data_IF_033902414352
#
_entry.id   IF_033902414352
#
_cell.length_a   1.000
_cell.length_b   1.000
_cell.length_c   1.000
_cell.angle_alpha   90.00
_cell.angle_beta   90.00
_cell.angle_gamma   90.00
#
_symmetry.space_group_name_H-M   'P 1'
#
loop_
_entity.id
_entity.type
_entity.pdbx_description
1 polymer ?
#
# COMPACT_ATOMS: atom_id res chain seq x y z
N UNK A 1 -0.45 -6.96 2.13
CA UNK A 1 -0.90 -6.86 3.47
C UNK A 1 -0.10 -5.98 4.51
N UNK A 2 1.42 -6.09 4.46
CA UNK A 2 2.25 -5.21 4.77
C UNK A 2 1.82 -3.77 4.51
N UNK A 3 1.98 -3.80 3.44
CA UNK A 3 1.79 -1.88 2.88
C UNK A 3 0.58 -1.19 3.82
N UNK A 4 -0.76 -2.05 3.92
CA UNK A 4 -1.75 -1.67 4.74
C UNK A 4 -1.61 -1.52 6.33
N UNK A 5 -0.53 -2.09 6.91
CA UNK A 5 -0.39 -2.08 8.00
C UNK A 5 0.65 -0.94 8.60
N UNK A 6 1.76 -1.21 7.48
CA UNK A 6 2.51 0.27 7.30
C UNK A 6 1.77 1.75 7.42
N UNK A 7 1.03 1.87 6.39
CA UNK A 7 -0.01 3.03 5.77
C UNK A 7 -0.50 3.47 7.08
N UNK A 8 -1.32 2.27 7.97
CA UNK A 8 -2.26 3.04 9.07
C UNK A 8 -1.59 3.32 10.59
N UNK A 9 -0.36 2.30 10.67
CA UNK A 9 0.83 2.89 11.43
C UNK A 9 1.17 4.67 10.93
N UNK A 10 1.80 4.96 9.98
CA UNK A 10 2.31 6.31 9.30
C UNK A 10 1.07 7.07 9.56
N UNK A 11 0.26 6.79 9.69
CA UNK A 11 -1.31 8.15 9.41
C UNK A 11 -0.90 8.58 10.98
N UNK A 12 -1.51 7.41 11.52
CA UNK A 12 -1.48 7.54 13.02
C UNK A 12 -0.45 8.31 13.99
N UNK A 13 0.67 7.55 13.43
CA UNK A 13 1.75 7.92 14.34
C UNK A 13 2.38 9.55 14.20
N UNK A 14 1.95 9.66 12.77
CA UNK A 14 2.44 11.38 12.13
C UNK A 14 1.34 12.18 13.09
N UNK A 15 0.15 11.89 12.86
CA UNK A 15 -1.43 12.21 13.30
C UNK A 15 -1.09 12.69 14.72
N UNK A 16 -0.71 11.78 16.05
CA UNK A 16 -0.69 11.77 17.40
C UNK A 16 0.78 12.38 17.37
N UNK A 17 1.98 12.39 16.76
CA UNK A 17 3.12 13.41 16.94
C UNK A 17 3.04 14.59 16.54
N UNK A 18 1.89 15.35 15.76
CA UNK A 18 2.20 16.32 15.50
C UNK A 18 1.16 17.07 15.89
N UNK A 19 -0.21 16.40 16.48
CA UNK A 19 -1.28 17.08 17.17
C UNK A 19 -1.42 16.43 18.14
N UNK A 20 -0.82 15.78 19.10
CA UNK A 20 -0.87 15.22 19.86
C UNK A 20 -2.47 14.34 20.81
N UNK A 21 -3.55 14.80 20.17
CA UNK A 21 -4.42 14.37 20.31
C UNK A 21 -5.08 14.01 19.17
N UNK A 22 -6.25 13.32 18.95
CA UNK A 22 -6.93 12.74 17.56
C UNK A 22 -7.97 13.67 17.27
N UNK A 23 -8.67 14.36 18.78
CA UNK A 23 -9.24 15.42 18.41
C UNK A 23 -8.66 16.51 17.75
N UNK A 24 -7.38 16.95 17.66
CA UNK A 24 -6.53 18.46 17.12
C UNK A 24 -6.85 18.21 15.96
N UNK A 25 -6.91 17.05 15.05
CA UNK A 25 -6.28 16.90 13.83
C UNK A 25 -7.00 18.11 13.08
N UNK A 26 -6.29 19.02 11.88
CA UNK A 26 -6.60 20.18 10.69
C UNK A 26 -6.66 19.30 9.48
N UNK A 27 -8.52 18.88 9.16
CA UNK A 27 -8.86 18.49 7.96
C UNK A 27 -8.29 18.88 6.84
N UNK A 28 -7.86 20.06 6.71
CA UNK A 28 -7.69 20.65 5.71
C UNK A 28 -6.11 20.25 5.09
N UNK A 29 -5.46 21.10 6.63
CA UNK A 29 -3.85 20.35 6.32
C UNK A 29 -3.87 19.09 6.24
N UNK A 30 -4.33 17.91 6.36
CA UNK A 30 -4.61 16.48 6.55
C UNK A 30 -4.61 16.22 4.99
N UNK A 31 -5.84 16.59 4.59
CA UNK A 31 -6.14 16.32 2.73
C UNK A 31 -4.81 16.62 1.90
N UNK A 32 -4.70 17.92 2.21
CA UNK A 32 -3.96 18.68 1.32
C UNK A 32 -2.37 17.58 1.06
N UNK A 33 -1.86 17.06 1.93
CA UNK A 33 -0.59 16.72 2.74
C UNK A 33 -1.11 15.29 1.75
N UNK A 34 -1.78 14.04 1.92
CA UNK A 34 -2.50 13.44 1.21
C UNK A 34 -2.10 13.33 -0.29
N UNK A 35 -3.30 14.50 -0.60
CA UNK A 35 -3.49 15.37 -2.15
C UNK A 35 -2.08 15.38 -2.50
N UNK A 36 -1.20 16.17 -1.96
CA UNK A 36 0.15 16.44 -2.81
C UNK A 36 1.28 14.82 -3.09
N UNK A 37 0.87 14.16 -2.05
CA UNK A 37 1.79 12.63 -2.02
C UNK A 37 1.03 12.35 -3.04
N UNK A 38 -0.43 11.76 -3.58
CA UNK A 38 -0.72 10.85 -3.93
C UNK A 38 -1.24 11.07 -5.34
N UNK A 39 -1.77 11.93 -5.75
CA UNK A 39 -2.40 12.40 -7.03
C UNK A 39 -1.18 13.25 -8.04
N UNK A 40 -0.41 13.51 -7.75
CA UNK A 40 1.16 13.50 -8.80
C UNK A 40 1.37 12.53 -9.55
N UNK A 41 1.58 11.31 -8.89
CA UNK A 41 1.82 10.25 -9.16
C UNK A 41 1.06 9.27 -9.80
N UNK A 42 -0.17 9.25 -9.52
CA UNK A 42 -1.51 8.87 -9.55
C UNK A 42 -1.50 9.58 -11.13
N UNK A 43 -1.74 10.78 -11.42
CA UNK A 43 -1.70 11.39 -12.56
C UNK A 43 -0.58 10.79 -13.74
N UNK A 44 0.66 10.99 -13.61
CA UNK A 44 1.81 10.72 -14.54
C UNK A 44 1.28 8.92 -14.52
N UNK A 45 0.55 8.23 -13.54
CA UNK A 45 0.79 7.06 -14.08
C UNK A 45 -0.57 6.78 -15.12
N UNK A 46 -1.55 7.44 -14.75
CA UNK A 46 -2.84 7.50 -15.50
C UNK A 46 -2.24 7.75 -17.23
N UNK A 47 -1.58 9.22 -17.40
CA UNK A 47 -0.81 9.38 -18.43
C UNK A 47 0.20 8.78 -19.10
N UNK A 48 0.79 8.22 -18.20
CA UNK A 48 1.77 7.15 -19.29
C UNK A 48 1.08 6.05 -19.73
N UNK A 49 0.08 5.33 -18.78
CA UNK A 49 -0.22 4.45 -19.39
C UNK A 49 -1.18 4.56 -20.32
N UNK A 50 -2.11 5.69 -20.75
CA UNK A 50 -2.93 5.91 -21.83
C UNK A 50 -1.76 6.37 -22.88
N UNK A 51 -0.84 6.78 -22.91
CA UNK A 51 0.16 7.36 -23.84
C UNK A 51 0.46 5.73 -24.59
N UNK A 52 0.89 5.07 -23.47
CA UNK A 52 1.30 3.69 -23.83
C UNK A 52 0.08 2.12 -24.82
N UNK A 53 -0.35 2.93 -24.10
CA UNK A 53 -1.82 2.31 -24.49
C UNK A 53 -2.18 2.54 -26.15
N UNK A 54 -2.25 3.92 -26.14
CA UNK A 54 -2.38 4.83 -27.86
C UNK A 54 -1.41 4.16 -28.97
N UNK A 55 -0.21 3.28 -28.41
CA UNK A 55 0.15 2.51 -29.15
C UNK A 55 0.04 1.15 -29.45
N UNK A 56 -0.98 1.00 -28.91
CA UNK A 56 -1.72 -0.57 -29.30
C UNK A 56 -0.61 -1.76 -28.32
N UNK A 57 -0.30 -1.59 -27.50
CA UNK A 57 0.46 -2.14 -26.43
C UNK A 57 -0.50 -2.75 -25.08
N UNK A 58 -0.76 -4.02 -25.78
CA UNK A 58 -2.07 -4.68 -25.09
C UNK A 58 -1.65 -4.64 -23.41
N UNK A 59 -0.36 -4.58 -22.78
CA UNK A 59 -0.54 -5.18 -20.99
C UNK A 59 -1.27 -3.46 -20.88
N UNK A 60 -1.32 -2.30 -21.52
CA UNK A 60 -1.94 -1.00 -21.14
C UNK A 60 -3.48 -0.39 -21.71
N UNK A 61 -3.55 -1.43 -22.48
CA UNK A 61 -5.03 -1.29 -23.10
C UNK A 61 -6.20 -2.41 -21.94
N UNK A 62 -7.28 -1.99 -22.38
CA UNK A 62 -8.53 -2.71 -21.55
C UNK A 62 -8.29 -3.63 -21.56
N UNK A 63 -8.69 -5.06 -21.41
CA UNK A 63 -9.37 -6.43 -21.37
C UNK A 63 -10.70 -6.73 -21.18
N UNK A 64 -10.90 -8.03 -21.74
CA UNK A 64 -12.54 -7.99 -21.05
C UNK A 64 -11.98 -9.86 -20.65
N UNK A 65 -11.64 -9.72 -19.28
CA UNK A 65 -11.31 -11.07 -18.91
C UNK A 65 -12.16 -11.68 -18.40
N UNK A 66 -13.71 -11.67 -18.43
CA UNK A 66 -14.82 -12.15 -17.97
C UNK A 66 -15.81 -11.73 -19.46
N UNK A 67 -15.35 -11.57 -20.65
CA UNK A 67 -16.11 -11.15 -21.58
C UNK A 67 -17.15 -9.94 -21.51
N UNK A 68 -17.05 -8.86 -20.67
CA UNK A 68 -17.73 -7.73 -20.40
C UNK A 68 -16.57 -6.84 -20.82
N UNK A 69 -16.90 -6.08 -22.06
CA UNK A 69 -16.23 -4.89 -21.96
C UNK A 69 -16.27 -3.73 -21.10
N UNK A 70 -14.76 -3.03 -20.81
CA UNK A 70 -15.42 -1.83 -19.36
C UNK A 70 -14.49 -0.69 -20.52
N UNK A 71 -14.90 0.50 -20.78
CA UNK A 71 -14.89 1.25 -21.34
C UNK A 71 -13.31 2.24 -20.57
N UNK A 72 -12.44 2.71 -21.64
CA UNK A 72 -11.36 3.03 -21.09
C UNK A 72 -11.50 4.24 -20.28
N UNK A 73 -12.54 5.47 -19.86
CA UNK A 73 -12.76 6.44 -19.72
C UNK A 73 -13.47 6.11 -18.04
N UNK A 74 -13.86 4.75 -18.18
CA UNK A 74 -14.86 4.06 -16.85
C UNK A 74 -13.42 3.30 -15.91
N UNK A 75 -12.04 3.01 -16.65
CA UNK A 75 -11.26 2.60 -15.29
C UNK A 75 -10.46 4.04 -15.40
N UNK A 76 -10.08 5.46 -16.44
CA UNK A 76 -9.63 6.08 -15.37
C UNK A 76 -10.69 6.87 -14.18
N UNK A 77 -11.86 6.79 -14.39
CA UNK A 77 -13.00 7.28 -13.67
C UNK A 77 -12.54 6.04 -12.32
N UNK A 78 -12.68 5.17 -12.06
CA UNK A 78 -12.40 4.24 -11.02
C UNK A 78 -10.84 4.50 -10.58
N UNK A 79 -10.24 4.35 -11.12
CA UNK A 79 -8.57 5.03 -10.42
C UNK A 79 -8.89 6.52 -10.01
N UNK A 80 -9.00 7.44 -10.51
CA UNK A 80 -9.13 8.45 -10.01
C UNK A 80 -10.30 9.23 -8.61
N UNK A 81 -11.44 8.15 -8.98
CA UNK A 81 -12.39 8.03 -7.70
C UNK A 81 -12.04 7.14 -6.51
N UNK A 82 -10.63 6.24 -6.53
CA UNK A 82 -10.57 5.60 -5.77
C UNK A 82 -11.54 3.87 -5.08
N UNK A 83 -12.12 3.51 -6.72
CA UNK A 83 -13.11 2.45 -6.49
C UNK A 83 -12.62 1.77 -7.76
N UNK A 84 -11.14 1.45 -8.20
CA UNK A 84 -10.92 0.35 -8.99
C UNK A 84 -10.65 -1.10 -8.21
N UNK A 85 -11.02 -1.24 -6.95
CA UNK A 85 -10.55 -2.45 -6.55
C UNK A 85 -12.40 -3.07 -6.32
N UNK A 86 -13.47 -2.15 -6.67
CA UNK A 86 -14.86 -2.94 -6.75
C UNK A 86 -14.76 -3.02 -8.49
N UNK A 87 -14.15 -2.16 -9.23
CA UNK A 87 -14.10 -2.32 -10.76
C UNK A 87 -13.37 -3.65 -10.90
N UNK A 88 -12.11 -4.30 -10.09
CA UNK A 88 -11.64 -5.58 -10.15
C UNK A 88 -12.66 -6.16 -9.90
N UNK A 89 -13.95 -6.18 -9.05
CA UNK A 89 -14.45 -7.50 -8.29
C UNK A 89 -15.30 -7.79 -9.19
N UNK A 90 -16.06 -6.25 -10.11
CA UNK A 90 -17.69 -6.40 -11.21
C UNK A 90 -16.62 -7.44 -12.33
N UNK A 91 -15.81 -6.83 -12.68
CA UNK A 91 -15.49 -6.96 -14.33
C UNK A 91 -14.29 -7.90 -14.12
N UNK A 92 -13.29 -8.53 -13.22
CA UNK A 92 -12.09 -8.51 -13.14
C UNK A 92 -10.53 -7.49 -13.56
N UNK A 93 -9.68 -8.28 -13.50
CA UNK A 93 -8.53 -7.44 -13.66
C UNK A 93 -8.10 -6.85 -15.43
N UNK A 94 -9.33 -5.90 -15.59
CA UNK A 94 -9.46 -5.15 -16.91
C UNK A 94 -7.93 -3.97 -17.66
N UNK A 95 -7.74 -4.17 -16.63
CA UNK A 95 -5.99 -3.51 -17.49
C UNK A 95 -5.14 -3.42 -16.38
N UNK A 96 -4.03 -4.29 -16.89
CA UNK A 96 -2.90 -4.72 -16.29
C UNK A 96 -2.03 -3.96 -15.87
N UNK A 97 -1.69 -2.49 -15.94
CA UNK A 97 -0.84 -1.39 -15.20
C UNK A 97 -1.91 -0.34 -14.37
N UNK A 98 -3.18 -0.11 -15.06
CA UNK A 98 -3.81 0.23 -14.03
C UNK A 98 -4.49 -0.56 -12.38
N UNK A 99 -4.42 -1.64 -12.39
CA UNK A 99 -5.11 -2.85 -11.89
C UNK A 99 -4.42 -2.29 -10.54
N UNK A 100 -3.33 -1.93 -10.37
CA UNK A 100 -2.37 -1.82 -9.00
C UNK A 100 -2.80 -0.92 -8.03
N UNK A 101 -3.85 -0.06 -8.68
CA UNK A 101 -4.18 0.74 -7.77
C UNK A 101 -5.94 0.56 -7.08
N UNK A 102 -5.85 -0.75 -6.81
CA UNK A 102 -7.33 -1.63 -6.45
C UNK A 102 -6.61 -1.25 -4.54
N UNK A 103 -5.37 -1.25 -4.68
CA UNK A 103 -5.19 -1.21 -3.65
C UNK A 103 -4.61 0.26 -2.51
N UNK A 104 -4.66 1.04 -3.55
CA UNK A 104 -4.70 2.78 -3.49
C UNK A 104 -6.14 2.98 -3.77
N UNK A 105 -7.30 2.33 -4.00
CA UNK A 105 -8.33 2.42 -3.53
C UNK A 105 -8.86 2.47 -1.92
N UNK A 106 -8.39 1.31 -1.36
CA UNK A 106 -8.71 0.51 -0.44
C UNK A 106 -8.30 1.86 0.62
N UNK A 107 -6.76 2.13 0.89
CA UNK A 107 -6.21 2.92 1.05
C UNK A 107 -6.93 4.73 1.29
N UNK A 108 -7.27 5.27 0.20
CA UNK A 108 -8.23 6.43 0.20
C UNK A 108 -9.17 6.19 0.45
N UNK A 109 -9.89 5.59 0.92
CA UNK A 109 -11.02 5.29 1.69
C UNK A 109 -11.22 5.55 2.86
N UNK A 110 -9.92 4.79 3.46
CA UNK A 110 -9.68 4.73 4.66
C UNK A 110 -8.61 5.86 5.09
N UNK A 111 -7.94 6.79 4.20
CA UNK A 111 -7.36 7.73 4.27
C UNK A 111 -8.69 8.96 4.72
N UNK A 112 -9.82 8.99 3.43
CA UNK A 112 -10.87 9.81 3.66
C UNK A 112 -12.06 9.34 5.45
N UNK A 113 -11.97 8.55 6.32
CA UNK A 113 -12.85 7.93 6.86
C UNK A 113 -12.13 8.47 8.17
N UNK A 114 -11.15 8.21 8.28
CA UNK A 114 -9.79 8.48 9.51
C UNK A 114 -9.79 9.89 10.31
N UNK A 115 -9.40 10.67 9.95
CA UNK A 115 -9.96 12.02 10.09
C UNK A 115 -11.24 12.17 10.73
N UNK A 116 -12.14 12.23 10.11
CA UNK A 116 -13.34 12.06 10.64
C UNK A 116 -13.90 11.60 11.44
N UNK A 117 -12.90 9.84 11.97
CA UNK A 117 -13.22 9.11 13.13
C UNK A 117 -12.72 9.90 14.13
N UNK A 118 -11.39 10.72 13.77
CA UNK A 118 -10.14 11.11 14.74
C UNK A 118 -11.43 11.80 15.39
N UNK A 119 -12.17 12.61 14.86
CA UNK A 119 -12.41 14.34 15.41
C UNK A 119 -13.80 13.54 15.97
N UNK A 120 -14.82 12.34 15.62
CA UNK A 120 -16.05 11.76 15.71
C UNK A 120 -15.63 11.04 17.51
N UNK A 121 -14.96 10.83 17.56
CA UNK A 121 -14.18 9.71 18.50
C UNK A 121 -12.89 10.68 19.56
N UNK A 122 -14.10 11.18 20.69
CA UNK A 122 -13.29 12.15 21.59
C UNK A 122 -12.95 11.48 22.45
N UNK A 123 -12.26 9.83 22.41
CA UNK A 123 -11.85 9.26 23.30
C UNK A 123 -11.45 8.22 22.73
N UNK A 124 -10.05 7.55 23.30
CA UNK A 124 -9.03 6.76 22.97
C UNK A 124 -9.49 5.45 23.19
N UNK A 125 -10.48 5.34 24.23
CA UNK A 125 -11.11 3.76 24.40
C UNK A 125 -11.87 3.62 23.18
N UNK A 126 -12.64 4.71 22.55
CA UNK A 126 -13.83 4.15 21.60
C UNK A 126 -12.94 4.13 20.49
N UNK A 127 -12.06 4.99 20.05
CA UNK A 127 -11.14 4.62 18.86
C UNK A 127 -10.43 2.86 18.89
N UNK A 128 -9.69 2.66 20.12
CA UNK A 128 -9.56 1.01 19.72
C UNK A 128 -10.75 -0.21 19.86
N UNK A 129 -11.62 0.72 20.22
CA UNK A 129 -12.69 -0.60 20.52
C UNK A 129 -13.18 -0.36 18.95
N UNK A 130 -13.02 0.53 18.08
CA UNK A 130 -13.76 0.59 16.62
C UNK A 130 -12.42 -0.81 15.73
N UNK A 131 -11.21 0.40 15.85
CA UNK A 131 -10.35 -0.62 15.41
C UNK A 131 -10.25 -1.54 15.93
N UNK A 132 -10.34 -2.66 17.07
CA UNK A 132 -10.35 -3.87 17.32
C UNK A 132 -11.96 -4.72 16.48
N UNK A 133 -12.74 -3.69 16.63
CA UNK A 133 -13.99 -4.38 15.74
C UNK A 133 -13.40 -4.81 14.81
N UNK A 134 -12.93 -4.02 13.45
CA UNK A 134 -12.36 -3.92 12.24
C UNK A 134 -11.19 -5.21 12.08
N UNK A 135 -10.65 -5.12 12.87
CA UNK A 135 -9.47 -6.23 12.70
C UNK A 135 -10.17 -7.53 13.29
N UNK A 136 -11.46 -7.91 14.07
CA UNK A 136 -11.93 -9.03 14.26
C UNK A 136 -13.25 -9.07 12.62
N UNK A 137 -13.63 -8.21 11.94
CA UNK A 137 -14.74 -8.23 11.03
C UNK A 137 -13.74 -8.89 9.75
N UNK A 138 -12.56 -8.53 9.20
CA UNK A 138 -11.75 -8.65 8.60
C UNK A 138 -11.54 -10.21 7.97
N UNK A 139 -11.53 -11.01 8.95
CA UNK A 139 -11.41 -12.50 8.64
C UNK A 139 -12.67 -13.17 8.49
N UNK A 140 -13.86 -12.31 8.99
CA UNK A 140 -15.17 -12.88 9.24
C UNK A 140 -15.75 -12.38 7.98
N UNK A 141 -15.37 -11.07 7.66
CA UNK A 141 -15.85 -11.00 5.95
C UNK A 141 -15.03 -11.56 5.12
N UNK A 142 -14.25 -11.86 5.11
CA UNK A 142 -13.23 -12.81 3.88
C UNK A 142 -13.95 -14.64 3.89
N UNK A 143 -14.23 -15.18 5.67
CA UNK A 143 -14.82 -16.44 5.85
C UNK A 143 -16.30 -16.66 5.00
N UNK A 144 -17.04 -15.22 4.82
CA UNK A 144 -18.47 -15.27 4.17
C UNK A 144 -18.04 -15.26 2.54
N UNK A 145 -16.58 -14.81 2.04
CA UNK A 145 -16.91 -14.28 0.69
C UNK A 145 -15.74 -15.22 0.04
N UNK A 146 -15.58 -16.18 0.81
CA UNK A 146 -14.44 -17.31 0.47
C UNK A 146 -15.21 -18.06 -0.38
N UNK A 147 -13.31 -18.24 -1.49
CA UNK A 147 -13.91 -18.92 -2.88
C UNK A 147 -14.60 -17.90 -4.24
N UNK A 148 -15.37 -17.41 -3.26
CA UNK A 148 -16.19 -16.66 -5.10
C UNK A 148 -15.37 -15.92 -5.91
N UNK A 149 -15.90 -16.38 -7.28
CA UNK A 149 -15.24 -16.24 -8.34
C UNK A 149 -14.60 -14.41 -8.74
N UNK A 150 -15.59 -13.60 -7.51
CA UNK A 150 -15.26 -12.25 -7.88
C UNK A 150 -13.97 -11.96 -7.22
N UNK A 151 -13.40 -12.82 -6.40
CA UNK A 151 -12.27 -11.81 -5.70
C UNK A 151 -12.27 -11.03 -4.12
N UNK A 152 -13.79 -11.07 -4.04
CA UNK A 152 -14.13 -10.30 -2.95
C UNK A 152 -13.34 -10.17 -2.11
N UNK A 153 -13.26 -11.45 -1.26
CA UNK A 153 -12.45 -11.69 -0.10
C UNK A 153 -10.92 -11.30 -0.22
N UNK A 154 -10.50 -10.98 -1.71
CA UNK A 154 -9.46 -10.31 -1.73
C UNK A 154 -8.81 -8.83 -1.82
N UNK A 155 -9.83 -8.01 -2.71
CA UNK A 155 -10.21 -7.14 -3.32
C UNK A 155 -11.13 -6.08 -2.84
N UNK A 156 -12.42 -6.09 -1.86
CA UNK A 156 -12.95 -5.70 -0.89
C UNK A 156 -12.38 -5.03 -0.23
N UNK A 157 -12.59 -3.63 0.23
CA UNK A 157 -12.31 -2.52 1.37
C UNK A 157 -12.20 -3.77 2.45
N UNK A 158 -12.81 -4.41 3.15
CA UNK A 158 -13.62 -5.08 4.08
C UNK A 158 -12.26 -6.67 4.62
N UNK A 159 -11.84 -6.45 3.24
CA UNK A 159 -10.67 -7.54 2.84
C UNK A 159 -9.28 -7.07 3.61
N UNK A 160 -9.30 -6.10 4.09
CA UNK A 160 -7.72 -5.36 4.16
C UNK A 160 -8.02 -4.42 5.04
N UNK A 161 -9.15 -3.66 5.97
CA UNK A 161 -8.85 -2.56 6.42
C UNK A 161 -8.47 -3.10 8.07
N UNK A 162 -8.97 -4.55 8.31
CA UNK A 162 -8.08 -5.10 9.29
C UNK A 162 -6.55 -4.86 9.39
N UNK A 163 -5.62 -4.92 8.36
CA UNK A 163 -4.03 -4.63 8.19
C UNK A 163 -4.23 -3.09 8.61
N UNK A 164 -4.69 -2.46 7.97
CA UNK A 164 -4.89 -0.45 8.26
C UNK A 164 -5.43 -0.84 9.92
N UNK A 165 -6.06 -1.35 10.19
CA UNK A 165 -6.39 -1.19 11.84
C UNK A 165 -5.15 -1.49 12.66
N UNK A 166 -4.74 -3.09 12.58
CA UNK A 166 -3.60 -3.02 13.41
C UNK A 166 -2.30 -2.13 12.84
N UNK A 167 -2.33 -1.60 11.76
CA UNK A 167 -1.50 -0.31 11.95
C UNK A 167 -1.37 0.56 12.98
N UNK A 168 -2.89 1.02 12.78
CA UNK A 168 -3.89 2.16 13.96
C UNK A 168 -3.55 1.74 15.42
N UNK A 169 -3.28 0.63 15.11
CA UNK A 169 -3.45 0.79 16.99
C UNK A 169 -1.80 0.09 17.43
N UNK A 170 -0.88 -0.70 16.23
CA UNK A 170 0.26 -0.26 16.42
C UNK A 170 1.28 1.18 16.88
N UNK A 171 0.54 1.73 16.34
CA UNK A 171 1.32 3.35 16.32
C UNK A 171 0.54 4.11 17.47
N UNK A 172 -0.31 3.78 18.43
CA UNK A 172 -1.21 4.26 18.95
C UNK A 172 -0.20 3.02 20.72
N UNK A 173 -0.41 1.85 20.47
CA UNK A 173 0.61 1.36 21.51
C UNK A 173 2.13 2.05 21.95
N UNK A 174 2.60 1.73 20.39
CA UNK A 174 3.99 2.46 20.46
C UNK A 174 4.41 3.54 21.30
N UNK A 175 3.15 4.44 20.73
CA UNK A 175 3.14 5.87 21.30
C UNK A 175 3.38 5.84 22.67
N UNK A 176 2.10 5.33 22.91
CA UNK A 176 2.01 5.41 24.51
C UNK A 176 2.83 4.46 26.01
N UNK A 177 3.36 3.26 25.27
CA UNK A 177 4.42 2.58 25.84
C UNK A 177 5.77 2.44 25.65
N UNK A 178 6.15 3.57 24.42
CA UNK A 178 7.48 3.50 24.07
C UNK A 178 8.84 1.93 24.44
N UNK A 179 7.57 0.93 23.97
CA UNK A 179 8.41 -0.69 23.97
C UNK A 179 9.99 -0.81 23.68
N UNK A 180 10.71 -0.95 24.43
CA UNK A 180 12.09 -1.16 24.58
C UNK A 180 12.32 -2.96 25.15
N UNK A 181 11.92 -3.70 23.88
CA UNK A 181 12.28 -4.86 24.43
C UNK A 181 13.63 -5.58 24.56
N UNK A 182 14.29 -6.32 25.33
CA UNK A 182 15.66 -7.01 25.50
C UNK A 182 15.93 -8.06 24.31
N UNK A 183 15.31 -8.37 23.93
CA UNK A 183 14.87 -9.61 22.91
C UNK A 183 14.51 -9.28 21.60
N UNK A 184 14.33 -8.23 21.57
CA UNK A 184 13.99 -7.73 20.03
C UNK A 184 14.27 -7.60 18.96
N UNK A 185 15.54 -8.72 19.05
CA UNK A 185 16.50 -8.98 17.47
C UNK A 185 16.10 -10.64 17.46
N UNK A 186 16.14 -11.44 18.65
CA UNK A 186 15.35 -12.83 18.15
C UNK A 186 13.81 -12.67 17.90
N UNK A 187 13.42 -12.12 18.88
CA UNK A 187 12.30 -12.06 18.23
C UNK A 187 11.40 -11.15 16.83
N UNK A 188 12.49 -10.48 15.98
CA UNK A 188 12.24 -9.98 14.85
C UNK A 188 12.65 -10.81 13.77
N UNK A 189 13.44 -12.00 13.77
CA UNK A 189 14.22 -13.18 13.46
C UNK A 189 12.63 -14.07 13.51
N UNK A 190 12.51 -14.34 14.98
CA UNK A 190 11.08 -15.82 14.92
C UNK A 190 9.95 -15.24 14.20
N UNK A 191 9.51 -13.69 14.39
CA UNK A 191 8.45 -13.25 13.28
C UNK A 191 8.71 -13.20 11.58
N UNK A 192 9.88 -12.92 11.45
CA UNK A 192 10.26 -13.03 10.28
C UNK A 192 9.92 -14.57 9.60
N UNK A 193 10.92 -15.58 10.27
CA UNK A 193 10.53 -17.00 9.73
C UNK A 193 9.05 -17.15 9.98
N UNK A 194 8.09 -17.03 10.91
CA UNK A 194 7.03 -17.56 10.67
C UNK A 194 6.26 -17.14 9.82
N UNK A 195 6.67 -15.49 8.88
CA UNK A 195 5.58 -15.21 8.04
C UNK A 195 6.13 -15.68 6.66
N UNK A 196 7.48 -15.77 6.88
CA UNK A 196 8.12 -16.56 5.44
C UNK A 196 7.57 -18.16 5.68
N UNK A 197 7.46 -19.27 6.51
CA UNK A 197 6.76 -20.17 6.80
C UNK A 197 5.31 -20.18 6.24
N UNK A 198 4.82 -19.22 6.98
CA UNK A 198 3.09 -19.16 6.77
C UNK A 198 2.55 -18.74 4.88
N UNK A 199 4.05 -17.97 4.46
CA UNK A 199 4.06 -17.23 2.80
C UNK A 199 4.00 -18.38 1.97
N UNK A 200 4.97 -19.60 2.50
CA UNK A 200 5.76 -20.71 1.66
C UNK A 200 4.41 -21.79 2.31
N UNK A 201 3.59 -21.83 3.28
CA UNK A 201 2.88 -23.17 3.61
C UNK A 201 1.68 -22.99 2.81
N UNK A 202 0.97 -22.27 2.17
CA UNK A 202 -0.09 -22.14 1.28
C UNK A 202 -0.33 -21.36 0.03
N UNK A 203 -0.78 -20.85 -0.98
CA UNK A 203 -1.11 -19.80 -1.85
C UNK A 203 -2.47 -18.88 -1.00
N UNK A 204 -1.99 -17.35 -0.57
CA UNK A 204 -2.63 -16.03 -0.16
C UNK A 204 -4.33 -16.57 -0.33
N UNK A 205 -4.50 -17.27 -1.74
CA UNK A 205 -6.01 -17.38 -1.77
C UNK A 205 -6.55 -18.49 -0.79
N UNK A 206 -5.72 -20.03 -0.43
CA UNK A 206 -6.04 -20.71 0.05
C UNK A 206 -6.18 -20.11 1.56
N UNK A 207 -5.33 -19.93 2.42
CA UNK A 207 -5.53 -18.86 3.67
C UNK A 207 -5.55 -17.39 4.21
N UNK A 208 -6.13 -16.98 2.91
CA UNK A 208 -6.81 -15.66 2.88
C UNK A 208 -7.73 -15.28 4.26
N UNK A 209 -8.22 -16.27 4.59
CA UNK A 209 -9.52 -16.18 5.87
C UNK A 209 -8.74 -15.43 6.74
N UNK A 210 -7.42 -16.36 7.39
CA UNK A 210 -6.98 -16.03 8.54
C UNK A 210 -5.33 -15.25 8.12
N UNK A 211 -4.83 -15.74 7.51
CA UNK A 211 -3.36 -15.56 7.19
C UNK A 211 -2.85 -14.34 6.60
N UNK A 212 -3.97 -13.61 6.13
CA UNK A 212 -3.86 -11.83 5.96
C UNK A 212 -4.01 -11.31 7.50
N UNK A 213 -4.75 -11.47 8.29
CA UNK A 213 -4.78 -11.24 9.57
C UNK A 213 -3.53 -11.46 10.27
N UNK A 214 -2.72 -12.66 10.22
CA UNK A 214 -1.81 -13.11 10.93
C UNK A 214 -0.54 -12.46 10.21
N UNK A 215 -0.83 -12.29 8.93
CA UNK A 215 0.79 -11.62 8.44
C UNK A 215 0.70 -10.11 8.67
N UNK A 216 -0.53 -9.29 9.07
CA UNK A 216 -0.77 -7.96 9.57
C UNK A 216 -0.83 -8.05 10.71
N UNK A 217 -0.72 -8.27 11.47
CA UNK A 217 -0.36 -8.80 13.13
C UNK A 217 1.37 -8.62 13.41
N UNK A 218 1.69 -9.93 12.59
CA UNK A 218 2.60 -10.04 12.13
C UNK A 218 3.94 -8.49 12.09
N UNK A 219 3.21 -8.16 10.60
CA UNK A 219 3.88 -6.93 10.73
C UNK A 219 3.78 -6.00 11.54
N UNK A 220 2.58 -5.74 12.53
CA UNK A 220 2.93 -4.73 13.48
C UNK A 220 3.65 -5.21 14.46
N UNK A 221 3.61 -6.20 14.72
CA UNK A 221 5.00 -6.45 15.94
C UNK A 221 6.37 -6.24 15.59
N UNK A 222 6.55 -6.59 14.13
CA UNK A 222 7.79 -6.27 13.61
C UNK A 222 8.55 -4.51 13.67
N UNK A 223 7.01 -3.63 13.44
CA UNK A 223 7.43 -2.49 13.43
C UNK A 223 7.60 -2.29 14.96
N UNK A 224 6.76 -2.10 16.03
CA UNK A 224 7.33 -2.74 17.51
C UNK A 224 8.99 -3.00 17.67
N UNK A 225 9.18 -3.74 16.72
CA UNK A 225 10.86 -4.36 17.14
C UNK A 225 11.71 -3.23 16.60
N UNK A 226 11.50 -2.42 15.45
CA UNK A 226 12.37 -1.74 14.70
C UNK A 226 12.19 -0.24 15.26
N UNK A 227 11.56 0.05 16.09
CA UNK A 227 11.12 1.68 16.34
C UNK A 227 12.17 2.24 17.03
N UNK A 228 13.16 1.36 17.40
CA UNK A 228 14.18 1.67 18.18
C UNK A 228 15.53 1.29 17.77
N UNK A 229 15.94 1.73 16.47
CA UNK A 229 17.19 0.82 15.83
C UNK A 229 18.63 1.39 16.93
N UNK A 230 19.68 0.18 17.43
CA UNK A 230 20.85 1.15 18.16
C UNK A 230 21.75 1.88 16.86
N UNK A 231 22.03 3.03 17.37
CA UNK A 231 22.90 3.59 16.41
C UNK A 231 23.56 2.48 15.75
N UNK A 232 24.49 1.74 15.80
CA UNK A 232 25.35 0.93 15.11
C UNK A 232 24.55 -0.13 13.95
N UNK A 233 23.15 0.05 14.10
CA UNK A 233 21.95 -0.19 13.03
C UNK A 233 21.68 0.82 12.35
N UNK A 234 21.69 2.32 12.77
CA UNK A 234 21.00 3.33 12.11
C UNK A 234 22.42 3.45 10.99
N UNK A 235 23.56 3.35 10.89
CA UNK A 235 25.01 3.45 10.22
C UNK A 235 25.18 2.11 8.83
N UNK A 236 24.27 1.18 9.50
CA UNK A 236 24.96 0.39 8.47
C UNK A 236 24.10 0.17 7.01
N UNK A 237 25.15 -0.03 6.11
CA UNK A 237 24.94 0.41 5.06
C UNK A 237 23.78 -0.63 4.17
N UNK A 238 23.00 -2.01 4.70
CA UNK A 238 21.87 -2.21 4.80
C UNK A 238 20.66 -1.45 5.27
N UNK A 239 21.04 -1.16 6.38
CA UNK A 239 19.78 -0.38 6.72
C UNK A 239 20.00 1.24 6.06
N UNK A 240 20.75 2.10 5.22
CA UNK A 240 20.82 3.01 4.58
C UNK A 240 19.52 2.32 3.22
N UNK A 241 20.32 1.48 2.44
CA UNK A 241 19.43 0.67 1.36
C UNK A 241 17.84 0.64 1.42
N UNK A 242 17.67 -0.48 3.04
CA UNK A 242 16.63 -0.38 3.01
C UNK A 242 15.73 0.69 2.99
N UNK A 243 16.31 1.98 3.88
CA UNK A 243 15.41 3.03 4.20
C UNK A 243 15.27 3.66 3.00
N UNK A 244 16.53 3.67 2.09
CA UNK A 244 16.24 4.27 0.86
C UNK A 244 15.39 3.63 0.20
N UNK A 245 15.12 2.58 -0.02
CA UNK A 245 14.47 1.79 -0.90
C UNK A 245 12.52 1.98 -0.41
N UNK A 246 12.84 2.22 0.71
CA UNK A 246 11.07 2.77 1.41
C UNK A 246 10.78 4.15 1.40
N UNK A 247 12.01 5.13 0.96
CA UNK A 247 11.48 6.38 0.93
C UNK A 247 10.92 6.31 -0.77
N UNK A 248 10.95 5.05 -1.59
CA UNK A 248 10.58 5.08 -3.13
C UNK A 248 9.18 4.17 -3.12
N UNK A 249 9.12 3.72 -1.88
CA UNK A 249 7.94 2.18 -2.02
C UNK A 249 6.66 3.13 -3.14
N UNK A 250 6.45 4.10 -2.60
CA UNK A 250 5.00 4.39 -3.61
C UNK A 250 5.17 4.38 -4.52
N UNK A 251 6.71 5.45 -5.42
CA UNK A 251 6.98 5.49 -6.84
C UNK A 251 7.07 3.91 -7.40
N UNK A 252 7.96 2.94 -6.68
CA UNK A 252 7.63 1.83 -6.69
C UNK A 252 6.73 0.42 -6.88
N UNK A 253 5.90 0.99 -6.29
CA UNK A 253 4.81 0.44 -6.01
C UNK A 253 3.43 0.65 -7.19
N UNK A 254 3.64 2.17 -7.54
CA UNK A 254 2.92 2.41 -8.97
C UNK A 254 3.56 2.15 -9.86
N UNK A 255 4.92 1.90 -10.44
CA UNK A 255 5.27 1.98 -11.97
C UNK A 255 5.77 0.65 -11.94
N UNK A 256 5.82 -0.15 -10.45
CA UNK A 256 6.41 -1.74 -11.19
C UNK A 256 5.52 -2.56 -12.17
N UNK A 257 3.82 -2.34 -12.13
CA UNK A 257 3.92 -2.82 -13.13
C UNK A 257 3.98 -2.62 -14.59
N UNK A 258 3.84 -1.15 -14.82
CA UNK A 258 4.26 -0.50 -16.36
C UNK A 258 5.82 -0.83 -16.43
N UNK A 259 6.90 -1.00 -16.08
CA UNK A 259 7.90 -1.66 -16.52
C UNK A 259 7.41 -3.06 -16.32
N UNK A 260 7.17 -4.04 -15.90
CA UNK A 260 6.62 -5.21 -16.37
C UNK A 260 5.72 -5.33 -17.29
N UNK A 261 5.49 -4.21 -17.54
CA UNK A 261 4.05 -4.56 -18.80
C UNK A 261 4.76 -3.99 -20.17
N UNK A 262 6.02 -3.12 -20.53
CA UNK A 262 6.95 -3.17 -21.25
C UNK A 262 7.42 -4.13 -21.60
N UNK A 263 8.02 -4.87 -20.49
CA UNK A 263 8.74 -6.49 -20.61
C UNK A 263 8.42 -7.00 -21.34
N UNK A 264 6.77 -7.45 -20.85
CA UNK A 264 5.75 -8.19 -21.86
C UNK A 264 5.59 -8.11 -23.03
N UNK A 265 5.76 -7.10 -23.71
CA UNK A 265 5.96 -6.38 -24.50
C UNK A 265 6.74 -6.88 -25.76
N UNK A 266 8.25 -7.04 -24.88
CA UNK A 266 9.28 -6.84 -25.53
C UNK A 266 9.56 -8.86 -25.40
N UNK A 267 8.96 -9.64 -24.55
CA UNK A 267 9.57 -11.06 -24.23
C UNK A 267 8.50 -11.95 -24.15
N UNK A 268 8.01 -12.96 -24.40
CA UNK A 268 7.27 -14.14 -24.03
C UNK A 268 7.51 -14.31 -23.31
N UNK A 269 6.86 -14.75 -22.08
CA UNK A 269 7.41 -15.59 -20.36
C UNK A 269 7.22 -16.78 -20.93
N UNK A 270 6.48 -17.31 -22.39
CA UNK A 270 6.36 -19.29 -22.21
C UNK A 270 7.47 -19.53 -23.00
N UNK A 271 8.15 -18.62 -23.89
CA UNK A 271 9.18 -19.03 -24.92
C UNK A 271 10.76 -18.75 -24.26
N UNK A 272 10.90 -18.24 -22.98
CA UNK A 272 12.04 -17.91 -22.71
C UNK A 272 12.52 -18.77 -22.02
N UNK A 273 14.02 -18.61 -21.95
CA UNK A 273 14.92 -19.46 -20.94
C UNK A 273 14.89 -19.47 -19.81
N UNK A 274 14.83 -20.28 -18.73
CA UNK A 274 14.91 -20.06 -17.72
C UNK A 274 16.37 -19.43 -17.04
N UNK A 275 17.24 -19.35 -17.65
CA UNK A 275 18.47 -18.37 -17.39
C UNK A 275 17.95 -17.17 -17.95
N UNK A 276 17.68 -17.18 -18.87
CA UNK A 276 17.18 -15.12 -19.16
C UNK A 276 16.07 -15.09 -18.38
N UNK A 277 15.14 -15.89 -17.84
CA UNK A 277 14.35 -15.30 -17.12
C UNK A 277 14.68 -14.71 -15.82
N UNK A 278 15.90 -15.43 -15.12
CA UNK A 278 16.56 -14.96 -13.95
C UNK A 278 17.14 -13.53 -14.30
N UNK A 279 17.74 -13.07 -15.32
CA UNK A 279 18.75 -11.98 -16.05
C UNK A 279 17.42 -10.95 -16.37
N UNK A 280 16.22 -11.46 -16.72
CA UNK A 280 14.78 -10.25 -16.78
C UNK A 280 14.38 -10.15 -15.68
N UNK A 281 14.63 -11.20 -14.74
CA UNK A 281 13.95 -10.23 -13.13
C UNK A 281 14.87 -9.56 -12.81
N UNK A 282 16.23 -9.79 -12.68
CA UNK A 282 17.30 -8.66 -12.15
C UNK A 282 16.96 -6.87 -12.72
N UNK A 283 17.03 -7.37 -14.13
CA UNK A 283 16.69 -6.32 -14.92
C UNK A 283 15.39 -5.38 -14.47
N UNK A 284 14.26 -6.53 -14.72
CA UNK A 284 13.14 -5.67 -13.62
C UNK A 284 13.14 -5.03 -12.96
N UNK A 285 13.40 -5.40 -11.59
CA UNK A 285 14.05 -5.07 -10.44
C UNK A 285 14.63 -3.65 -10.47
N UNK A 286 16.00 -3.39 -11.33
CA UNK A 286 16.71 -2.64 -11.65
C UNK A 286 16.34 -1.30 -12.11
N UNK A 287 15.47 -1.70 -13.12
CA UNK A 287 14.40 -0.52 -14.36
C UNK A 287 13.69 -0.16 -13.11
N UNK A 288 12.85 -0.65 -12.48
CA UNK A 288 11.88 -0.32 -11.51
C UNK A 288 12.39 0.28 -10.83
N UNK A 289 13.10 0.33 -9.41
CA UNK A 289 14.34 1.00 -8.88
C UNK A 289 14.97 2.61 -9.36
N UNK A 290 15.36 2.58 -10.90
CA UNK A 290 15.68 3.45 -11.87
C UNK A 290 15.07 4.52 -11.70
N UNK A 291 13.78 3.89 -12.26
CA UNK A 291 12.62 4.87 -12.42
C UNK A 291 12.12 5.21 -11.99
N UNK A 292 11.66 4.23 -10.41
CA UNK A 292 10.96 4.97 -9.25
C UNK A 292 11.85 6.00 -8.75
N UNK A 293 13.40 5.96 -8.50
CA UNK A 293 14.16 6.87 -8.06
C UNK A 293 14.23 8.47 -8.98
N UNK A 294 13.94 8.45 -10.03
CA UNK A 294 13.83 9.20 -11.25
C UNK A 294 12.52 10.22 -10.75
N UNK A 295 11.41 9.56 -10.85
CA UNK A 295 10.08 9.77 -10.75
C UNK A 295 10.17 10.68 -9.26
N UNK A 296 10.92 9.78 -8.05
CA UNK A 296 10.80 10.58 -7.14
C UNK A 296 11.62 12.16 -6.33
N UNK A 297 12.80 11.70 -7.29
CA UNK A 297 13.74 13.03 -7.43
C UNK A 297 13.01 14.43 -8.37
N UNK A 298 12.94 14.17 -9.58
CA UNK A 298 12.68 14.81 -10.53
C UNK A 298 11.03 15.57 -10.60
N UNK A 299 10.09 14.60 -10.04
CA UNK A 299 8.58 14.85 -10.17
C UNK A 299 7.80 14.85 -8.82
N UNK A 300 7.84 13.51 -7.99
CA UNK A 300 7.14 13.48 -6.87
C UNK A 300 7.38 14.40 -5.44
N UNK A 301 8.72 14.67 -5.44
CA UNK A 301 9.12 15.06 -4.29
C UNK A 301 9.24 16.79 -4.30
N UNK A 302 9.34 17.44 -5.59
CA UNK A 302 9.16 18.94 -5.98
C UNK A 302 7.90 19.31 -5.95
N UNK A 303 6.77 18.74 -6.69
CA UNK A 303 5.31 18.74 -6.68
C UNK A 303 4.81 18.59 -5.33
N UNK A 304 5.26 17.74 -4.71
CA UNK A 304 4.69 17.59 -3.16
C UNK A 304 4.72 18.57 -2.83
N UNK A 305 6.12 19.33 -2.34
CA UNK A 305 7.04 20.63 -2.07
C UNK A 305 5.96 21.88 -2.32
N UNK A 306 6.06 21.71 -3.35
CA UNK A 306 5.04 23.23 -4.13
C UNK A 306 4.10 22.53 -3.47
N UNK A 307 3.13 22.09 -4.07
CA UNK A 307 1.41 21.85 -3.36
C UNK A 307 1.15 22.25 -1.77
N UNK A 308 2.39 21.57 -1.16
CA UNK A 308 2.18 22.02 0.20
C UNK A 308 2.38 23.34 0.65
N UNK A 309 3.23 23.96 0.16
CA UNK A 309 3.98 25.49 0.13
C UNK A 309 3.05 26.58 -0.04
N UNK A 310 1.80 26.01 -1.54
CA UNK A 310 1.39 26.86 -1.82
C UNK A 310 -0.49 27.08 -1.21
N UNK A 311 -0.58 25.32 -0.78
CA UNK A 311 -2.01 25.24 0.24
C UNK A 311 -1.82 25.47 2.15
N UNK A 312 -0.93 25.10 2.44
CA UNK A 312 -0.57 25.16 3.74
C UNK A 312 0.34 25.98 3.95
N UNK A 313 -0.11 27.42 4.37
CA UNK A 313 0.82 28.58 5.17
C UNK A 313 0.84 27.97 6.21
N UNK A 314 1.88 27.65 6.70
CA UNK A 314 2.22 27.67 8.11
C UNK A 314 1.92 29.03 8.44
N UNK A 315 1.23 29.22 9.41
CA UNK A 315 1.15 30.58 10.47
C UNK A 315 2.98 30.37 11.40
N UNK A 316 3.25 31.24 10.13
CA UNK A 316 4.87 31.66 11.26
C UNK A 316 4.93 32.20 12.38
#
# INVERSE_FOLDING_TARGET
>A
TMFFVISGFLITHHTLKRDKQFSAINLKHFYIRRAARILPCLVLLILGVSILGSFDLKPFMNQAPNGIEVSYPLTIFAALTFWMNILIIKFGWVNYALGVLWSLSVEEVFYFVFPLLCLLTRSNKVFIAVFVGVILYGPYFRSLHFGEESGAYLYHYFSSFDGIAVGCLTAIFSHKYQPNWTYKKPLSWLIILSMTALYLYAPIKEVSTWGISLFALATGLLILCFQHPSETQAHSLFTKVMVWLGQRSYETYLFHLVVLGLMKVAFIPAQTDSSIKIMLLIGYLVLTFIISAAIEKYYSTPLNSYIRKVFIKDKS
#
